data_IF_241874215808
#
_entry.id   IF_241874215808
#
_cell.length_a   1.000
_cell.length_b   1.000
_cell.length_c   1.000
_cell.angle_alpha   90.00
_cell.angle_beta   90.00
_cell.angle_gamma   90.00
#
_symmetry.space_group_name_H-M   'P 1'
#
loop_
_entity.id
_entity.type
_entity.pdbx_description
1 polymer ?
#
# COMPACT_ATOMS: atom_id res chain seq x y z
N UNK A 1 9.49 -8.99 -20.34
CA UNK A 1 8.13 -8.84 -19.35
C UNK A 1 8.49 -9.09 -17.99
N UNK A 2 9.44 -7.74 -17.31
CA UNK A 2 9.86 -8.60 -15.90
C UNK A 2 8.88 -8.62 -15.32
N UNK A 3 8.53 -10.32 -14.17
CA UNK A 3 7.89 -10.07 -13.21
C UNK A 3 8.02 -9.74 -12.12
N UNK A 4 6.75 -8.85 -11.69
CA UNK A 4 7.04 -8.18 -10.04
C UNK A 4 6.70 -9.30 -9.09
N UNK A 5 7.83 -9.64 -8.46
CA UNK A 5 7.45 -10.10 -6.86
C UNK A 5 7.70 -8.94 -6.07
N UNK A 6 6.72 -9.76 -4.88
CA UNK A 6 6.73 -9.14 -3.59
C UNK A 6 5.88 -10.22 -2.76
N UNK A 7 6.45 -9.78 -1.25
CA UNK A 7 5.80 -10.90 0.21
C UNK A 7 6.13 -9.67 0.63
N UNK A 8 5.08 -10.60 1.75
CA UNK A 8 4.65 -10.34 3.04
C UNK A 8 4.82 -10.75 4.26
N UNK A 9 5.89 -9.93 5.54
CA UNK A 9 6.34 -10.46 6.56
C UNK A 9 5.25 -10.18 7.48
N UNK A 10 4.45 -11.66 8.09
CA UNK A 10 3.44 -11.14 9.26
C UNK A 10 3.64 -12.09 10.57
N UNK A 11 4.20 -11.85 11.96
CA UNK A 11 4.22 -12.74 12.74
C UNK A 11 5.31 -13.94 12.29
N UNK A 12 6.00 -13.57 11.83
CA UNK A 12 7.57 -14.59 10.97
C UNK A 12 6.93 -15.70 10.16
N UNK A 13 5.90 -15.05 9.57
CA UNK A 13 5.71 -15.90 7.91
C UNK A 13 5.70 -15.04 7.13
N UNK A 14 5.75 -15.79 5.97
CA UNK A 14 6.13 -15.00 4.85
C UNK A 14 4.83 -15.52 3.86
N UNK A 15 4.15 -14.94 3.28
CA UNK A 15 3.46 -15.00 2.21
C UNK A 15 3.27 -14.08 0.87
N UNK A 16 3.61 -15.22 0.01
CA UNK A 16 3.26 -14.64 -1.55
C UNK A 16 2.52 -13.31 -1.67
N UNK A 17 2.71 -12.23 -2.57
CA UNK A 17 1.58 -11.37 -2.43
C UNK A 17 1.24 -11.15 -3.87
N UNK A 18 0.27 -11.29 -4.50
CA UNK A 18 -0.60 -11.13 -5.46
C UNK A 18 -0.88 -9.63 -5.85
N UNK A 19 -1.23 -8.79 -4.97
CA UNK A 19 -1.59 -7.08 -4.98
C UNK A 19 -1.49 -6.81 -3.61
N UNK A 20 -0.94 -5.09 -4.06
CA UNK A 20 -1.25 -4.41 -2.88
C UNK A 20 -1.37 -3.08 -3.39
N UNK A 21 -2.01 -2.38 -2.63
CA UNK A 21 -2.88 -1.03 -2.93
C UNK A 21 -2.59 -0.23 -1.73
N UNK A 22 -1.80 1.03 -1.71
CA UNK A 22 -1.67 1.74 -0.75
C UNK A 22 -1.73 3.01 -1.16
N UNK A 23 -2.34 4.49 -0.63
CA UNK A 23 -2.81 5.69 -1.18
C UNK A 23 -2.54 6.68 -0.14
N UNK A 24 -1.88 7.57 -0.07
CA UNK A 24 -1.50 8.68 0.68
C UNK A 24 -2.61 10.24 0.33
N UNK A 25 -3.19 10.68 1.40
CA UNK A 25 -4.06 12.14 0.50
C UNK A 25 -3.42 13.25 1.46
N UNK A 26 -3.36 14.30 0.91
CA UNK A 26 -3.72 15.58 1.65
C UNK A 26 -4.35 16.55 0.89
N UNK A 27 -4.87 17.84 1.61
CA UNK A 27 -5.60 18.71 1.32
C UNK A 27 -4.80 20.07 0.42
N UNK A 28 -5.08 20.17 0.10
CA UNK A 28 -4.26 21.85 -0.84
C UNK A 28 -5.39 22.57 -1.13
N UNK A 29 -5.19 24.34 -0.78
CA UNK A 29 -6.00 25.40 -1.29
C UNK A 29 -6.22 25.48 -2.66
N UNK A 30 -6.69 26.54 -3.18
CA UNK A 30 -7.73 26.69 -4.38
C UNK A 30 -6.42 27.44 -5.29
N UNK A 31 -5.48 27.04 -4.77
CA UNK A 31 -4.04 27.64 -5.94
C UNK A 31 -3.02 26.23 -6.28
N UNK A 32 -3.69 25.08 -5.11
CA UNK A 32 -2.62 24.19 -4.79
C UNK A 32 -1.72 23.76 -4.53
N UNK A 33 -1.58 24.95 -3.13
CA UNK A 33 -0.71 24.50 -2.27
C UNK A 33 -1.15 24.27 -0.85
N UNK A 34 -0.18 22.95 -0.24
CA UNK A 34 -0.57 22.61 0.69
C UNK A 34 -1.10 23.38 1.90
N UNK A 35 -2.11 22.89 1.75
CA UNK A 35 -3.24 23.50 3.53
C UNK A 35 -2.88 22.02 4.85
N UNK A 36 -2.64 21.09 4.38
CA UNK A 36 -3.01 19.49 5.32
C UNK A 36 -1.15 18.97 5.40
N UNK A 37 -1.64 18.38 7.00
CA UNK A 37 -0.81 16.90 6.71
C UNK A 37 -1.18 16.18 6.06
N UNK A 38 -0.18 14.94 5.90
CA UNK A 38 -0.62 13.66 4.89
C UNK A 38 -1.58 12.84 6.00
N UNK A 39 -2.77 12.27 4.96
CA UNK A 39 -3.92 11.28 5.30
C UNK A 39 -2.73 10.21 4.59
N UNK A 40 -3.47 8.71 4.85
CA UNK A 40 -3.40 7.49 4.74
C UNK A 40 -3.00 6.69 5.62
N UNK A 41 -2.30 5.59 5.23
CA UNK A 41 -1.35 4.62 5.79
C UNK A 41 -2.11 3.43 6.09
N UNK A 42 -3.19 3.29 5.17
CA UNK A 42 -4.17 1.96 5.16
C UNK A 42 -3.22 1.25 3.91
N UNK A 43 -2.98 -0.37 4.15
CA UNK A 43 -2.20 -0.55 3.27
C UNK A 43 -3.20 -1.93 3.23
N UNK A 44 -3.43 -2.45 1.89
CA UNK A 44 -4.73 -3.71 1.58
C UNK A 44 -3.80 -4.33 0.57
N UNK A 45 -3.26 -5.45 1.03
CA UNK A 45 -2.57 -6.95 0.34
C UNK A 45 -3.45 -8.05 0.04
N UNK A 46 -3.18 -8.37 -1.11
CA UNK A 46 -4.20 -9.72 -1.80
C UNK A 46 -2.69 -10.74 -1.28
N UNK A 47 -3.30 -11.56 -0.66
CA UNK A 47 -2.05 -12.72 -0.48
C UNK A 47 -2.94 -14.18 -0.81
N UNK A 48 -1.55 -15.02 -1.88
CA UNK A 48 -1.77 -16.34 -1.95
C UNK A 48 -2.30 -17.06 -0.40
N UNK A 49 -3.48 -17.72 -0.48
CA UNK A 49 -4.32 -18.59 0.17
C UNK A 49 -3.07 -19.95 0.52
N UNK A 50 -2.49 -20.12 1.70
CA UNK A 50 -2.23 -21.07 2.18
C UNK A 50 -2.44 -21.81 3.31
N UNK A 51 -2.57 -23.02 2.91
CA UNK A 51 -3.78 -23.96 3.67
C UNK A 51 -2.90 -24.28 5.09
#
# INVERSE_FOLDING_TARGET
>A
MGSFRASLELGGKEFDVLQTEYVFSRDTDKKGKIASNVYGGRINITIESTA
#
